data_IF_961384127261
#
_entry.id   IF_961384127261
#
_cell.length_a   1.000
_cell.length_b   1.000
_cell.length_c   1.000
_cell.angle_alpha   90.00
_cell.angle_beta   90.00
_cell.angle_gamma   90.00
#
_symmetry.space_group_name_H-M   'P 1'
#
loop_
_entity.id
_entity.type
_entity.pdbx_description
1 polymer ?
#
# COMPACT_ATOMS: atom_id res chain seq x y z
N UNK A 1 1.97 6.51 15.96
CA UNK A 1 1.70 7.18 14.34
C UNK A 1 3.12 6.54 13.92
N UNK A 2 2.69 5.82 13.05
CA UNK A 2 3.78 5.01 11.99
C UNK A 2 4.42 5.50 10.49
N UNK A 3 3.22 6.46 10.27
CA UNK A 3 3.19 6.62 9.19
C UNK A 3 3.06 8.11 8.47
N UNK A 4 3.89 8.90 8.08
CA UNK A 4 3.10 10.41 7.39
C UNK A 4 3.08 10.68 5.68
N UNK A 5 1.94 11.26 5.89
CA UNK A 5 1.95 11.70 4.28
C UNK A 5 2.09 13.32 4.28
N UNK A 6 2.73 13.64 3.22
CA UNK A 6 3.27 14.80 3.13
C UNK A 6 2.70 15.10 1.64
N UNK A 7 1.47 15.31 1.53
CA UNK A 7 1.49 15.79 -0.02
C UNK A 7 1.64 17.27 -0.14
N UNK A 8 2.65 17.77 -0.21
CA UNK A 8 3.26 19.17 -0.17
C UNK A 8 4.62 19.24 -0.43
N UNK A 9 5.37 20.17 -0.64
CA UNK A 9 6.49 20.64 -0.84
C UNK A 9 6.91 21.46 -1.60
N UNK A 10 8.21 22.48 -2.64
CA UNK A 10 8.74 23.70 -2.68
C UNK A 10 10.17 23.22 -3.15
N UNK A 11 10.26 24.50 -4.55
CA UNK A 11 11.36 24.45 -4.20
C UNK A 11 12.12 25.75 -3.68
N UNK A 12 13.54 26.73 -3.52
CA UNK A 12 14.14 27.73 -2.94
C UNK A 12 14.06 27.51 -1.26
N UNK A 13 13.78 26.39 -0.60
CA UNK A 13 14.16 26.15 0.48
C UNK A 13 15.70 26.52 0.76
N UNK A 14 15.63 27.51 2.02
CA UNK A 14 16.54 27.66 2.23
C UNK A 14 17.88 26.79 3.62
N UNK A 15 18.97 26.52 3.36
CA UNK A 15 19.67 25.39 4.13
C UNK A 15 19.30 25.31 5.63
N UNK A 16 19.26 26.39 6.30
CA UNK A 16 18.92 26.28 7.72
C UNK A 16 17.31 25.64 7.79
N UNK A 17 16.70 25.71 6.82
CA UNK A 17 14.69 24.97 7.13
C UNK A 17 15.20 23.89 6.62
N UNK A 18 16.20 23.19 5.27
CA UNK A 18 16.39 21.85 5.26
C UNK A 18 16.42 21.32 6.40
N UNK A 19 17.70 21.93 6.73
CA UNK A 19 18.40 21.17 8.25
C UNK A 19 17.56 20.87 9.01
N UNK A 20 16.38 21.53 9.69
CA UNK A 20 15.84 22.20 10.45
C UNK A 20 14.77 20.90 10.42
N UNK A 21 14.27 20.65 9.11
CA UNK A 21 13.33 19.30 8.58
C UNK A 21 14.25 18.10 8.45
N UNK A 22 15.09 18.25 8.01
CA UNK A 22 16.08 16.74 7.90
C UNK A 22 15.92 16.36 9.66
N UNK A 23 16.83 17.10 10.16
CA UNK A 23 16.88 16.26 11.49
C UNK A 23 15.54 15.93 12.57
N UNK A 24 14.85 16.76 11.89
CA UNK A 24 13.13 16.55 12.59
C UNK A 24 12.89 14.75 12.38
N UNK A 25 13.15 14.86 11.00
CA UNK A 25 12.73 13.45 10.53
C UNK A 25 13.89 12.29 10.62
N UNK A 26 14.83 12.29 11.05
CA UNK A 26 15.96 11.89 11.08
C UNK A 26 16.17 11.36 12.86
N UNK A 27 15.46 12.25 13.46
CA UNK A 27 15.02 11.69 15.39
C UNK A 27 13.61 10.93 15.24
N UNK A 28 13.26 10.69 14.27
CA UNK A 28 12.13 10.01 14.50
C UNK A 28 12.23 8.57 12.91
N UNK A 29 13.51 7.68 13.28
CA UNK A 29 13.45 6.93 11.90
C UNK A 29 12.10 5.64 12.04
N UNK A 30 11.84 5.52 12.69
CA UNK A 30 10.38 4.30 12.95
C UNK A 30 9.54 4.94 12.27
N UNK A 31 9.56 6.33 12.18
CA UNK A 31 8.06 6.82 11.26
C UNK A 31 8.77 6.71 9.64
N UNK A 32 7.34 6.16 8.74
CA UNK A 32 8.11 6.53 7.41
C UNK A 32 7.36 7.66 6.69
N UNK A 33 7.99 8.42 5.85
CA UNK A 33 7.13 9.95 5.71
C UNK A 33 7.28 9.44 3.97
N UNK A 34 6.20 9.89 3.31
CA UNK A 34 5.68 9.27 2.27
C UNK A 34 5.53 10.73 1.47
N UNK A 35 6.11 11.10 0.49
CA UNK A 35 6.61 12.49 0.28
C UNK A 35 5.97 12.69 -1.25
N UNK A 36 5.14 14.22 -2.18
CA UNK A 36 4.94 14.54 -3.13
C UNK A 36 6.18 14.81 -3.91
N UNK A 37 6.67 14.24 -5.06
CA UNK A 37 7.97 14.83 -5.48
C UNK A 37 7.64 16.36 -6.28
N UNK A 38 6.79 16.85 -6.31
CA UNK A 38 6.17 17.97 -7.03
C UNK A 38 5.09 18.21 -8.30
N UNK A 39 4.91 19.10 -8.44
CA UNK A 39 3.55 19.62 -9.46
C UNK A 39 4.48 21.44 -10.27
N UNK A 40 4.32 20.94 -11.68
CA UNK A 40 3.99 22.64 -12.37
C UNK A 40 3.03 22.74 -12.87
N UNK A 41 2.55 24.00 -13.16
CA UNK A 41 1.70 24.00 -13.40
C UNK A 41 1.61 24.03 -15.42
N UNK A 42 2.52 24.15 -15.78
CA UNK A 42 2.47 23.98 -17.17
C UNK A 42 3.32 22.78 -17.79
N UNK A 43 3.10 22.04 -18.78
CA UNK A 43 4.18 20.82 -18.94
C UNK A 43 4.95 20.69 -19.45
N UNK A 44 5.67 22.12 -19.83
CA UNK A 44 6.84 22.20 -20.85
C UNK A 44 8.20 23.24 -20.14
N UNK A 45 9.75 23.35 -20.09
CA UNK A 45 9.59 21.69 -19.58
C UNK A 45 9.24 21.09 -18.46
N UNK A 46 9.18 19.92 -18.58
CA UNK A 46 8.59 19.14 -17.08
C UNK A 46 10.18 18.78 -16.58
N UNK A 47 9.41 19.18 -14.90
CA UNK A 47 10.98 19.46 -13.84
C UNK A 47 11.34 18.45 -13.51
N UNK A 48 13.16 18.43 -13.32
CA UNK A 48 13.57 17.54 -12.86
C UNK A 48 14.22 17.83 -11.68
N UNK A 49 14.17 16.99 -10.57
CA UNK A 49 14.40 17.16 -9.06
C UNK A 49 15.39 17.01 -9.18
N UNK A 50 16.69 15.83 -9.84
CA UNK A 50 18.02 16.06 -9.33
C UNK A 50 18.50 17.22 -10.41
N UNK A 51 18.32 18.43 -11.24
CA UNK A 51 18.62 19.66 -11.73
C UNK A 51 18.40 20.38 -10.36
N UNK A 52 17.07 20.50 -9.85
CA UNK A 52 16.67 21.65 -9.19
C UNK A 52 15.32 21.01 -8.20
N UNK A 53 16.00 20.92 -6.62
CA UNK A 53 16.13 20.16 -5.78
C UNK A 53 14.43 20.64 -4.84
N UNK A 54 13.63 19.75 -4.96
CA UNK A 54 12.30 20.22 -4.21
C UNK A 54 11.70 19.64 -2.82
N UNK A 55 11.74 20.49 -1.51
CA UNK A 55 11.98 19.72 -0.34
C UNK A 55 10.71 20.10 0.34
N UNK A 56 10.12 18.61 1.15
CA UNK A 56 11.27 17.62 1.84
C UNK A 56 11.39 16.76 1.02
N UNK A 57 10.71 16.46 0.12
CA UNK A 57 11.05 15.18 -0.89
C UNK A 57 12.34 14.89 -1.45
N UNK A 58 13.16 15.71 -1.65
CA UNK A 58 14.64 15.53 -2.03
C UNK A 58 15.28 14.71 -0.62
N UNK A 59 15.15 14.78 0.22
CA UNK A 59 15.31 13.88 1.45
C UNK A 59 15.84 12.36 1.27
N UNK A 60 14.93 11.80 0.32
CA UNK A 60 15.27 10.67 0.16
C UNK A 60 16.41 10.07 0.07
N UNK A 61 17.19 11.01 -0.45
CA UNK A 61 18.63 10.85 -1.14
C UNK A 61 19.26 10.80 0.44
N UNK A 62 19.35 11.12 1.94
CA UNK A 62 19.70 11.33 2.38
C UNK A 62 19.20 10.05 3.61
N UNK A 63 17.81 9.73 3.59
CA UNK A 63 16.96 9.33 4.67
C UNK A 63 16.44 7.91 4.23
N UNK A 64 16.55 6.95 4.59
CA UNK A 64 15.72 5.43 4.48
C UNK A 64 14.60 5.62 4.82
N UNK A 65 14.30 6.46 6.17
CA UNK A 65 12.85 6.45 5.79
C UNK A 65 11.90 7.61 5.30
N UNK A 66 11.93 8.04 4.28
CA UNK A 66 11.81 8.47 3.48
C UNK A 66 11.43 8.06 1.72
N UNK A 67 10.29 8.33 1.18
CA UNK A 67 10.18 8.14 -0.10
C UNK A 67 9.18 9.15 -0.97
N UNK A 68 9.96 9.51 -1.89
CA UNK A 68 9.55 10.54 -2.85
C UNK A 68 8.11 9.61 -4.39
N UNK A 69 7.50 10.47 -4.28
CA UNK A 69 6.19 9.77 -5.09
C UNK A 69 6.04 11.02 -5.97
N UNK A 70 5.98 10.20 -7.65
CA UNK A 70 5.77 11.18 -8.78
C UNK A 70 4.42 10.93 -9.01
N UNK A 71 3.63 10.89 -10.21
CA UNK A 71 2.63 11.23 -10.27
C UNK A 71 2.24 10.90 -11.95
N UNK A 72 1.43 8.94 -11.75
CA UNK A 72 0.93 8.75 -13.27
C UNK A 72 -0.50 8.92 -14.24
N UNK A 73 -0.74 8.64 -15.00
CA UNK A 73 -1.92 8.69 -16.00
C UNK A 73 -2.34 7.52 -15.38
N UNK A 74 -3.97 7.60 -15.79
CA UNK A 74 -4.45 6.04 -16.48
C UNK A 74 -3.92 5.10 -17.05
N UNK A 75 -2.86 5.86 -18.18
CA UNK A 75 -2.61 4.63 -19.71
C UNK A 75 -1.07 4.35 -18.92
N UNK A 76 -0.32 4.74 -17.40
CA UNK A 76 0.92 4.15 -17.17
C UNK A 76 1.62 5.13 -17.66
N UNK A 77 1.71 6.32 -17.71
CA UNK A 77 2.70 6.84 -18.54
C UNK A 77 2.95 8.45 -16.95
N UNK A 78 4.40 8.60 -17.13
CA UNK A 78 4.51 10.26 -15.99
C UNK A 78 3.72 11.29 -16.83
N UNK A 79 2.46 11.75 -15.58
CA UNK A 79 1.91 13.14 -15.88
C UNK A 79 2.72 14.31 -16.90
N UNK A 80 2.32 14.87 -17.43
CA UNK A 80 3.09 15.62 -17.89
C UNK A 80 3.47 17.33 -16.98
N UNK A 81 2.81 17.00 -15.58
CA UNK A 81 2.99 18.15 -14.67
C UNK A 81 3.35 17.69 -13.79
N UNK A 82 4.14 16.08 -13.46
CA UNK A 82 4.64 15.78 -12.19
C UNK A 82 6.09 16.00 -12.19
N UNK A 83 6.36 16.47 -11.13
CA UNK A 83 8.01 16.34 -11.49
C UNK A 83 8.78 15.07 -11.32
N UNK A 84 9.93 14.68 -11.26
CA UNK A 84 10.88 13.47 -11.58
C UNK A 84 12.22 14.07 -11.09
N UNK A 85 13.00 12.77 -11.00
CA UNK A 85 14.22 12.76 -11.19
C UNK A 85 14.86 11.19 -11.24
N UNK A 86 15.48 10.45 -11.82
CA UNK A 86 16.05 9.74 -11.98
C UNK A 86 17.01 9.05 -10.16
N UNK A 87 17.37 10.21 -9.70
CA UNK A 87 18.35 10.03 -8.67
C UNK A 87 16.97 10.18 -7.33
N UNK A 88 16.75 11.11 -7.99
CA UNK A 88 15.46 11.66 -6.72
C UNK A 88 14.33 11.79 -6.27
N UNK A 89 13.53 10.48 -7.56
CA UNK A 89 12.24 10.65 -6.88
C UNK A 89 12.14 8.75 -6.86
N UNK A 90 11.42 8.64 -6.12
CA UNK A 90 11.71 6.63 -5.85
C UNK A 90 10.77 6.02 -6.62
N UNK A 91 9.68 6.52 -6.58
CA UNK A 91 8.56 5.70 -6.89
C UNK A 91 7.19 6.30 -7.73
N UNK A 92 6.54 5.98 -8.93
CA UNK A 92 5.58 6.23 -9.00
C UNK A 92 4.43 5.83 -8.75
N UNK A 93 3.07 6.79 -8.69
CA UNK A 93 1.93 5.86 -8.58
C UNK A 93 0.89 6.95 -9.13
N UNK A 94 -0.47 5.69 -9.07
CA UNK A 94 -2.18 7.04 -9.82
C UNK A 94 -2.21 8.44 -9.14
N UNK A 95 -2.43 9.32 -9.71
CA UNK A 95 -2.31 11.01 -9.10
C UNK A 95 -2.74 11.24 -10.13
N UNK A 96 -3.61 11.03 -11.41
CA UNK A 96 -4.19 11.91 -12.43
C UNK A 96 -5.90 11.48 -12.29
N UNK A 97 -6.68 12.98 -12.14
CA UNK A 97 -8.23 11.82 -12.02
C UNK A 97 -8.57 11.38 -11.01
N UNK A 98 -7.76 11.77 -9.49
CA UNK A 98 -8.43 10.67 -8.26
C UNK A 98 -9.71 11.66 -7.92
N UNK A 99 -10.36 10.75 -7.57
CA UNK A 99 -11.49 11.39 -7.57
C UNK A 99 -12.04 10.54 -5.51
N UNK A 100 -11.95 11.82 -4.96
CA UNK A 100 -12.26 11.14 -3.60
C UNK A 100 -13.08 12.51 -2.71
N UNK A 101 -12.77 12.49 -1.23
CA UNK A 101 -13.36 13.66 -0.36
C UNK A 101 -12.79 15.06 -0.82
N UNK A 102 -13.75 16.01 -1.25
CA UNK A 102 -12.60 17.38 -0.80
C UNK A 102 -13.72 18.36 0.24
N UNK A 103 -13.39 19.53 0.60
CA UNK A 103 -13.82 20.21 1.67
C UNK A 103 -15.49 20.31 1.68
N UNK A 104 -16.14 21.14 2.47
CA UNK A 104 -17.36 20.86 2.11
C UNK A 104 -18.25 19.97 2.06
N UNK A 105 -18.09 18.45 2.77
CA UNK A 105 -18.78 17.46 2.51
C UNK A 105 -19.34 16.89 1.03
N UNK A 106 -17.68 16.99 0.47
CA UNK A 106 -18.15 16.83 -1.14
C UNK A 106 -17.25 15.78 -1.66
N UNK A 107 -17.50 15.52 -2.72
CA UNK A 107 -16.76 14.54 -3.71
C UNK A 107 -16.01 15.57 -5.20
N UNK A 108 -15.10 15.45 -5.31
CA UNK A 108 -14.71 15.65 -6.56
C UNK A 108 -13.06 14.86 -7.11
N UNK A 109 -12.79 15.28 -7.87
CA UNK A 109 -11.50 14.83 -8.70
C UNK A 109 -10.86 15.62 -8.51
N UNK A 110 -8.97 15.36 -8.33
CA UNK A 110 -7.89 15.96 -8.26
C UNK A 110 -6.75 15.18 -8.85
N UNK A 111 -5.63 15.92 -9.16
CA UNK A 111 -4.37 15.94 -10.02
C UNK A 111 -2.91 16.11 -9.53
N UNK A 112 -2.22 15.06 -8.95
CA UNK A 112 -0.72 15.64 -9.05
C UNK A 112 -0.19 15.08 -8.14
N UNK A 113 1.36 14.67 -7.76
CA UNK A 113 2.14 14.46 -6.68
C UNK A 113 1.05 14.21 -5.48
N UNK A 114 0.38 15.27 -5.08
CA UNK A 114 -0.21 14.78 -3.93
C UNK A 114 -1.37 14.10 -3.41
N UNK A 115 -2.17 13.53 -5.37
CA UNK A 115 -2.89 12.24 -4.92
C UNK A 115 -2.41 10.94 -5.03
N UNK A 116 -1.34 11.10 -5.11
CA UNK A 116 -0.56 9.76 -5.96
C UNK A 116 0.29 9.34 -4.70
N UNK A 117 1.09 10.39 -4.24
CA UNK A 117 1.34 10.47 -2.32
C UNK A 117 0.36 9.14 -1.61
N UNK A 118 -0.44 9.65 -0.93
CA UNK A 118 -1.64 9.11 -0.05
C UNK A 118 -1.63 7.57 -0.53
N UNK A 119 -1.88 7.19 -2.16
CA UNK A 119 -1.22 5.93 -2.52
C UNK A 119 -0.47 5.05 -2.24
N UNK A 120 0.95 5.76 -2.00
CA UNK A 120 2.02 4.82 -1.64
C UNK A 120 2.02 4.79 -0.12
N UNK A 121 1.52 5.99 0.90
CA UNK A 121 1.22 5.93 2.01
C UNK A 121 0.36 4.81 2.39
N UNK A 122 -0.45 4.35 1.91
CA UNK A 122 -2.03 3.29 1.77
C UNK A 122 -1.51 2.09 1.86
N UNK A 123 -0.38 1.66 0.36
CA UNK A 123 0.52 0.61 0.79
C UNK A 123 1.03 0.16 1.89
N UNK A 124 2.11 1.21 2.23
CA UNK A 124 2.59 1.23 3.60
C UNK A 124 2.27 0.79 4.85
N UNK A 125 1.14 1.69 5.06
CA UNK A 125 0.14 0.58 6.02
C UNK A 125 -0.35 -0.05 6.06
N UNK A 126 -0.56 -0.78 4.97
CA UNK A 126 -0.75 -2.12 4.60
C UNK A 126 0.21 -3.17 5.20
N UNK A 127 1.48 -3.24 4.32
CA UNK A 127 2.63 -3.42 4.35
C UNK A 127 3.38 -3.94 6.38
N UNK A 128 2.86 -2.39 7.08
CA UNK A 128 3.23 -2.56 8.47
C UNK A 128 2.00 -3.22 9.46
N UNK A 129 1.18 -3.66 9.00
CA UNK A 129 -0.28 -4.35 8.97
C UNK A 129 -0.07 -6.25 8.98
N UNK A 130 0.62 -6.01 7.53
CA UNK A 130 1.16 -7.32 7.85
C UNK A 130 2.37 -8.06 8.35
N UNK A 131 3.57 -7.42 8.27
CA UNK A 131 4.68 -7.06 9.29
C UNK A 131 4.93 -5.62 10.14
N UNK A 132 4.54 -6.06 11.38
CA UNK A 132 4.56 -4.41 12.23
C UNK A 132 6.01 -4.54 12.53
N UNK A 133 7.19 -4.95 12.44
CA UNK A 133 8.24 -4.96 12.64
C UNK A 133 9.04 -4.80 11.20
N UNK A 134 8.62 -4.13 10.42
CA UNK A 134 9.47 -4.15 9.12
C UNK A 134 10.07 -2.88 9.04
N UNK A 135 11.42 -2.85 9.05
CA UNK A 135 12.02 -1.09 9.16
C UNK A 135 11.72 -0.59 8.10
N UNK A 136 11.92 0.94 8.11
CA UNK A 136 11.79 1.99 7.29
C UNK A 136 12.45 1.52 5.63
N UNK A 137 13.78 1.17 6.30
CA UNK A 137 14.71 0.81 5.10
C UNK A 137 13.99 -0.40 3.83
N UNK A 138 13.48 -1.43 4.69
CA UNK A 138 13.11 -2.78 3.91
C UNK A 138 11.80 -2.57 3.17
N UNK A 139 10.92 -1.08 4.06
CA UNK A 139 9.95 -0.74 3.34
C UNK A 139 9.97 -0.19 1.91
N UNK A 140 11.15 0.88 2.04
CA UNK A 140 11.49 1.61 1.14
C UNK A 140 12.22 0.66 -0.39
N UNK A 141 12.71 -0.38 0.07
CA UNK A 141 13.26 -0.67 -0.65
C UNK A 141 12.13 -1.83 -1.63
N UNK A 142 11.41 -2.60 -0.78
CA UNK A 142 10.25 -3.58 -1.17
C UNK A 142 9.52 -2.58 -2.19
N UNK A 143 9.02 -1.38 -1.91
CA UNK A 143 8.11 -0.71 -3.06
C UNK A 143 9.03 -0.24 -3.95
N UNK A 144 10.20 -0.39 -4.26
CA UNK A 144 10.80 0.09 -5.58
C UNK A 144 11.03 -1.08 -6.24
N UNK A 145 11.69 -2.13 -5.31
CA UNK A 145 11.75 -3.55 -6.06
C UNK A 145 10.51 -4.15 -6.47
N UNK A 146 9.62 -3.75 -5.97
CA UNK A 146 8.10 -5.08 -6.22
C UNK A 146 7.43 -4.17 -7.08
N UNK A 147 7.62 -2.82 -7.69
CA UNK A 147 6.89 -1.96 -8.57
C UNK A 147 6.82 -2.47 -9.92
N UNK A 148 6.02 -2.09 -10.97
CA UNK A 148 5.37 -2.52 -12.38
C UNK A 148 6.58 -1.91 -12.97
N UNK A 149 7.55 -2.04 -13.38
CA UNK A 149 8.65 -1.74 -14.47
C UNK A 149 7.87 -1.22 -15.83
N UNK A 150 7.69 0.19 -15.62
CA UNK A 150 7.12 0.75 -17.34
C UNK A 150 8.42 1.64 -17.84
N UNK A 151 8.16 1.33 -19.12
CA UNK A 151 9.18 1.99 -20.05
C UNK A 151 8.82 3.43 -20.09
N UNK A 152 7.80 4.38 -19.89
CA UNK A 152 7.48 5.60 -19.20
C UNK A 152 8.11 6.30 -18.19
N UNK A 153 8.58 5.28 -17.30
CA UNK A 153 9.23 5.75 -16.00
C UNK A 153 10.50 5.45 -16.08
N UNK A 154 11.25 4.44 -17.21
CA UNK A 154 12.52 4.32 -17.32
C UNK A 154 13.31 5.68 -16.87
N UNK A 155 14.68 5.95 -16.54
CA UNK A 155 15.33 7.51 -15.86
C UNK A 155 14.57 8.52 -15.49
N UNK A 156 13.08 8.14 -15.33
CA UNK A 156 12.20 9.40 -14.77
C UNK A 156 12.06 8.63 -13.14
N UNK A 157 11.96 7.79 -12.89
CA UNK A 157 12.23 7.71 -11.06
C UNK A 157 12.94 6.33 -10.77
N UNK A 158 13.98 6.07 -9.67
CA UNK A 158 14.64 5.51 -9.45
C UNK A 158 14.43 3.82 -9.82
N UNK A 159 13.09 3.55 -9.05
CA UNK A 159 12.49 2.27 -9.42
C UNK A 159 12.20 2.06 -10.81
N UNK A 160 12.12 2.92 -11.77
CA UNK A 160 12.01 3.21 -12.83
C UNK A 160 10.51 2.74 -13.44
N UNK A 161 9.26 2.08 -11.94
CA UNK A 161 7.98 1.84 -12.14
C UNK A 161 7.09 2.44 -11.33
N UNK A 162 5.95 1.89 -11.62
CA UNK A 162 4.63 2.51 -10.54
C UNK A 162 4.33 1.44 -9.67
N UNK A 163 4.15 2.04 -8.28
CA UNK A 163 3.57 1.34 -7.62
C UNK A 163 2.61 0.06 -7.59
N UNK A 164 2.97 -0.99 -6.82
CA UNK A 164 2.22 -2.51 -6.97
C UNK A 164 2.28 -2.63 -5.49
N UNK A 165 0.92 -2.51 -4.82
CA UNK A 165 0.73 -2.87 -3.72
C UNK A 165 0.34 -3.93 -3.48
N UNK A 166 0.30 -4.88 -3.83
CA UNK A 166 0.02 -6.61 -3.90
C UNK A 166 1.19 -7.34 -3.77
N UNK A 167 1.95 -6.74 -5.12
CA UNK A 167 3.79 -7.29 -5.05
C UNK A 167 4.61 -7.15 -3.53
N UNK A 168 4.40 -5.53 -3.71
CA UNK A 168 4.80 -4.98 -1.96
C UNK A 168 4.72 -6.00 -1.08
N UNK A 169 3.50 -6.11 -0.91
CA UNK A 169 2.89 -6.87 0.44
C UNK A 169 3.02 -8.08 0.65
N UNK A 170 2.94 -8.67 -0.90
CA UNK A 170 3.59 -9.82 -0.99
C UNK A 170 4.89 -10.21 -0.64
N UNK A 171 5.83 -9.72 -1.37
CA UNK A 171 7.21 -10.37 -0.56
C UNK A 171 7.14 -10.06 0.51
N UNK A 172 6.35 -9.55 1.76
CA UNK A 172 6.87 -9.35 3.10
C UNK A 172 6.00 -10.01 3.51
N UNK A 173 5.50 -11.01 3.41
CA UNK A 173 4.67 -11.76 3.58
C UNK A 173 5.35 -12.95 4.23
N UNK A 174 5.00 -13.75 5.71
CA UNK A 174 5.93 -14.80 6.15
C UNK A 174 5.47 -16.02 4.79
N UNK A 175 6.59 -16.44 4.96
CA UNK A 175 6.78 -17.55 4.05
C UNK A 175 6.47 -18.72 4.87
N UNK A 176 5.05 -19.27 4.40
CA UNK A 176 4.47 -19.94 4.75
C UNK A 176 5.26 -21.46 5.00
N UNK A 177 5.82 -21.58 6.53
CA UNK A 177 6.05 -22.75 6.75
C UNK A 177 5.57 -23.75 6.33
N UNK A 178 5.96 -25.44 5.94
CA UNK A 178 4.83 -25.95 5.54
C UNK A 178 4.79 -26.53 7.11
N UNK A 179 3.54 -26.48 7.79
CA UNK A 179 3.28 -27.02 8.92
C UNK A 179 3.13 -28.61 8.92
N UNK A 180 4.09 -29.27 9.29
CA UNK A 180 4.56 -30.62 9.02
C UNK A 180 2.91 -31.38 9.48
N UNK A 181 3.00 -31.82 8.15
CA UNK A 181 1.44 -32.77 8.60
C UNK A 181 1.64 -33.86 9.74
N UNK A 182 0.36 -33.76 10.69
CA UNK A 182 0.40 -34.90 11.93
C UNK A 182 0.83 -35.82 11.03
N UNK A 183 1.74 -36.52 11.62
CA UNK A 183 1.75 -37.79 11.22
C UNK A 183 0.81 -38.62 11.95
N UNK A 184 0.17 -39.18 11.23
CA UNK A 184 -0.86 -40.22 12.08
C UNK A 184 -0.62 -41.48 12.84
N UNK A 185 -0.24 -41.38 13.71
CA UNK A 185 0.30 -42.63 14.39
C UNK A 185 -1.14 -43.62 14.54
N UNK A 186 -0.76 -44.55 13.76
CA UNK A 186 -1.55 -45.76 13.50
C UNK A 186 -1.40 -46.39 14.92
N UNK A 187 -2.62 -46.73 15.35
CA UNK A 187 -2.89 -46.73 16.76
C UNK A 187 -3.57 -48.18 16.38
N UNK A 188 -2.91 -49.61 17.01
CA UNK A 188 -3.44 -50.87 16.93
C UNK A 188 -4.83 -51.12 16.82
N UNK A 189 -5.50 -52.12 15.45
CA UNK A 189 -6.66 -52.20 15.73
C UNK A 189 -7.46 -53.23 16.98
N UNK A 190 -8.22 -52.62 17.66
CA UNK A 190 -9.04 -53.76 18.57
C UNK A 190 -9.57 -54.88 18.30
N UNK A 191 -9.29 -56.18 19.05
CA UNK A 191 -10.05 -56.79 18.37
C UNK A 191 -11.49 -57.21 18.75
N UNK A 192 -12.31 -58.25 17.95
CA UNK A 192 -13.61 -57.95 17.91
C UNK A 192 -14.15 -58.38 19.26
N UNK A 193 -15.46 -57.82 19.84
CA UNK A 193 -16.25 -58.43 20.39
C UNK A 193 -17.93 -58.24 20.51
N UNK A 194 -18.79 -59.86 20.05
CA UNK A 194 -19.19 -59.61 19.51
C UNK A 194 -20.68 -59.03 20.16
N UNK A 195 -21.78 -58.90 18.74
CA UNK A 195 -22.72 -57.87 19.07
C UNK A 195 -24.04 -58.67 19.76
N UNK A 196 -24.79 -58.01 21.08
CA UNK A 196 -26.24 -58.52 21.04
C UNK A 196 -27.59 -57.66 20.28
N UNK A 197 -28.14 -58.87 19.42
CA UNK A 197 -29.37 -58.08 18.57
C UNK A 197 -30.20 -57.60 19.34
N UNK A 198 -30.98 -56.30 19.22
CA UNK A 198 -31.87 -55.60 19.53
C UNK A 198 -32.95 -55.00 18.93
N UNK A 199 -34.24 -56.00 18.98
CA UNK A 199 -34.89 -55.47 17.57
C UNK A 199 -35.78 -53.94 17.81
N UNK A 200 -36.35 -53.32 16.80
CA UNK A 200 -36.81 -51.90 16.95
C UNK A 200 -38.36 -52.09 16.63
N UNK A 201 -39.28 -50.89 17.68
CA UNK A 201 -40.12 -50.81 17.92
C UNK A 201 -40.99 -49.91 17.37
N UNK A 202 -41.74 -49.83 16.70
CA UNK A 202 -42.72 -48.45 15.76
C UNK A 202 -42.86 -46.91 16.43
N UNK A 203 -42.51 -45.80 15.73
CA UNK A 203 -42.36 -44.97 16.22
C UNK A 203 -43.69 -44.11 15.86
N UNK A 204 -44.61 -43.54 16.44
CA UNK A 204 -45.65 -42.79 15.31
C UNK A 204 -45.44 -41.38 14.98
N UNK A 205 -45.92 -41.28 13.45
CA UNK A 205 -45.88 -40.15 12.74
C UNK A 205 -46.84 -38.59 13.37
N UNK A 206 -46.13 -37.52 13.91
CA UNK A 206 -47.22 -36.45 13.70
C UNK A 206 -47.24 -35.71 12.91
N UNK A 207 -48.68 -35.28 12.87
CA UNK A 207 -49.54 -34.48 11.69
C UNK A 207 -49.16 -33.47 11.90
N UNK A 208 -49.34 -32.43 10.67
CA UNK A 208 -48.74 -30.92 10.86
C UNK A 208 -49.73 -30.26 10.32
N UNK A 209 -50.42 -29.19 11.02
CA UNK A 209 -51.45 -28.34 10.98
C UNK A 209 -51.35 -26.74 10.04
N UNK A 210 -52.08 -26.33 9.16
CA UNK A 210 -52.02 -25.39 8.59
C UNK A 210 -52.28 -23.96 9.11
N UNK A 211 -51.23 -23.19 9.56
CA UNK A 211 -51.30 -21.87 9.83
C UNK A 211 -52.03 -20.51 8.65
N UNK A 212 -52.62 -19.79 8.82
CA UNK A 212 -53.44 -18.92 8.27
C UNK A 212 -52.46 -17.68 7.37
N UNK A 213 -52.67 -17.20 6.84
CA UNK A 213 -52.52 -16.29 5.84
C UNK A 213 -53.00 -14.41 6.49
N UNK A 214 -52.27 -13.34 7.07
CA UNK A 214 -52.77 -12.44 7.09
C UNK A 214 -52.69 -11.47 6.00
N UNK A 215 -54.10 -10.84 6.04
CA UNK A 215 -54.48 -9.91 5.32
C UNK A 215 -53.99 -8.61 5.34
N UNK A 216 -53.74 -7.87 4.04
CA UNK A 216 -53.45 -6.28 4.34
C UNK A 216 -54.29 -5.30 5.16
N UNK A 217 -53.84 -4.39 5.80
CA UNK A 217 -54.74 -3.15 5.51
C UNK A 217 -53.59 -1.83 5.09
#
# INVERSE_FOLDING_TARGET
INIINCSFGGTGWGSTSVSIVKSAIEAVPDIFFVIAAGNIATSTPQPDNDQTAVYPSQLTKDLDNVISVANTTSSDELSSTSHYGATSVDIAAPGTVIYSTIPTSSYGTMSGTSMATPMVASAVAVMRAVNPNISAKEIKETLCSSSDKLSALTGKVISGGRLNAYNAVKAIMPTATPTATPTVKTTATPTTVPTPIVTPSPTATPTVKPTATPTTV
#
